data_IF_016250585316
#
_entry.id   IF_016250585316
#
_cell.length_a   1.000
_cell.length_b   1.000
_cell.length_c   1.000
_cell.angle_alpha   90.00
_cell.angle_beta   90.00
_cell.angle_gamma   90.00
#
_symmetry.space_group_name_H-M   'P 1'
#
loop_
_entity.id
_entity.type
_entity.pdbx_description
1 polymer ?
#
# COMPACT_ATOMS: atom_id res chain seq x y z
N UNK A 1 18.74 -10.94 -3.62
CA UNK A 1 17.85 -11.69 -3.94
C UNK A 1 16.44 -10.69 -3.00
N UNK A 2 14.86 -11.43 -3.90
CA UNK A 2 13.79 -11.13 -3.34
C UNK A 2 13.59 -10.71 -2.10
N UNK A 3 12.92 -10.13 -1.11
CA UNK A 3 12.56 -10.89 0.33
C UNK A 3 11.15 -12.18 -0.11
N UNK A 4 11.67 -13.07 0.45
CA UNK A 4 10.39 -13.79 0.93
C UNK A 4 9.35 -13.55 1.59
N UNK A 5 8.38 -13.51 0.67
CA UNK A 5 6.84 -13.34 1.38
C UNK A 5 5.77 -14.84 1.58
N UNK A 6 5.12 -14.55 2.23
CA UNK A 6 3.71 -15.43 2.65
C UNK A 6 3.17 -15.94 1.21
N UNK A 7 3.03 -14.95 0.09
CA UNK A 7 2.77 -15.95 -1.09
C UNK A 7 3.58 -16.21 -2.01
N UNK A 8 5.06 -16.74 -1.74
CA UNK A 8 5.89 -17.61 -2.15
C UNK A 8 5.87 -18.60 -1.15
N UNK A 9 5.79 -18.51 -0.37
CA UNK A 9 5.52 -19.87 0.53
C UNK A 9 4.05 -20.78 0.21
N UNK A 10 3.48 -19.36 -0.16
CA UNK A 10 1.71 -20.63 -0.92
C UNK A 10 1.93 -20.87 -1.93
N UNK A 11 2.65 -20.61 -2.77
CA UNK A 11 3.13 -21.25 -4.22
C UNK A 11 4.00 -22.42 -3.83
N UNK A 12 5.28 -22.40 -3.02
CA UNK A 12 5.87 -23.40 -3.16
C UNK A 12 4.78 -24.47 -2.49
N UNK A 13 4.00 -24.35 -1.59
CA UNK A 13 3.15 -25.87 -1.18
C UNK A 13 1.96 -26.13 -2.18
N UNK A 14 1.62 -25.24 -2.92
CA UNK A 14 0.60 -25.72 -4.37
C UNK A 14 1.69 -26.29 -5.38
N UNK A 15 2.51 -26.48 -5.33
CA UNK A 15 3.71 -26.36 -6.23
C UNK A 15 4.17 -28.34 -5.43
N UNK A 16 4.22 -28.43 -4.40
CA UNK A 16 4.74 -29.45 -3.67
C UNK A 16 3.70 -29.89 -3.05
N UNK A 17 2.01 -29.77 -3.56
CA UNK A 17 1.33 -30.69 -3.68
C UNK A 17 0.19 -30.93 -2.22
N UNK A 18 0.81 -29.77 -1.14
CA UNK A 18 0.51 -29.58 0.03
C UNK A 18 -1.14 -29.12 0.49
N UNK A 19 -1.50 -28.33 -0.10
CA UNK A 19 -2.52 -27.63 -0.86
C UNK A 19 -3.25 -27.53 -2.18
N UNK A 20 -4.37 -27.54 -2.71
CA UNK A 20 -4.52 -27.31 -4.06
C UNK A 20 -4.68 -25.75 -4.71
N UNK A 21 -4.51 -24.90 -3.72
CA UNK A 21 -4.54 -23.14 -3.95
C UNK A 21 -3.94 -22.51 -3.25
N UNK A 22 -3.34 -21.24 -3.53
CA UNK A 22 -3.27 -20.22 -3.10
C UNK A 22 -3.66 -19.98 -2.01
N UNK A 23 -5.18 -19.39 -1.79
CA UNK A 23 -6.35 -19.83 -1.07
C UNK A 23 -6.63 -20.76 0.03
N UNK A 24 -6.39 -21.66 -0.38
CA UNK A 24 -6.09 -23.04 0.89
C UNK A 24 -5.07 -22.76 1.65
N UNK A 25 -3.62 -22.45 0.84
CA UNK A 25 -2.94 -22.06 2.16
C UNK A 25 -2.91 -20.87 2.75
N UNK A 26 -3.35 -20.18 2.13
CA UNK A 26 -3.50 -18.86 3.02
C UNK A 26 -4.72 -18.80 4.58
N UNK A 27 -6.44 -19.92 3.86
CA UNK A 27 -7.05 -20.36 4.61
C UNK A 27 -6.54 -21.15 5.53
N UNK A 28 -5.90 -21.76 5.55
CA UNK A 28 -5.80 -23.02 6.42
C UNK A 28 -3.68 -23.00 7.68
N UNK A 29 -3.16 -21.83 6.83
CA UNK A 29 -1.99 -22.18 7.57
C UNK A 29 -1.22 -20.86 7.24
N UNK A 30 -1.55 -20.19 6.68
CA UNK A 30 -0.50 -18.80 6.16
C UNK A 30 -1.57 -17.58 6.54
N UNK A 31 -2.89 -17.40 6.63
CA UNK A 31 -3.54 -16.09 7.09
C UNK A 31 -3.40 -15.80 8.70
N UNK A 32 -3.91 -14.84 8.89
CA UNK A 32 -3.94 -14.38 10.18
C UNK A 32 -4.55 -14.66 11.01
N UNK A 33 -3.78 -15.32 11.86
CA UNK A 33 -4.23 -16.69 13.24
C UNK A 33 -4.44 -17.91 12.41
N UNK A 34 -3.93 -18.13 11.42
CA UNK A 34 -3.67 -19.55 11.06
C UNK A 34 -2.49 -20.42 11.64
N UNK A 35 -1.94 -21.61 11.99
CA UNK A 35 -1.29 -22.14 12.39
C UNK A 35 0.49 -21.75 12.56
N UNK A 36 0.58 -21.18 11.39
CA UNK A 36 2.12 -20.57 10.80
C UNK A 36 1.91 -19.32 10.82
N UNK A 37 0.77 -18.38 11.27
CA UNK A 37 1.12 -16.97 11.28
C UNK A 37 1.68 -17.01 12.63
N UNK A 38 2.86 -15.82 12.42
CA UNK A 38 3.87 -15.56 13.29
C UNK A 38 3.77 -13.76 13.16
N UNK A 39 3.16 -13.07 14.16
CA UNK A 39 3.12 -11.74 14.65
C UNK A 39 4.27 -10.97 13.76
N UNK A 40 4.40 -10.13 13.17
CA UNK A 40 5.24 -9.22 13.12
C UNK A 40 5.33 -8.09 14.53
N UNK A 41 6.60 -7.46 14.58
CA UNK A 41 6.58 -6.50 15.65
C UNK A 41 5.18 -5.34 15.41
N UNK A 42 4.82 -5.15 16.21
CA UNK A 42 3.94 -3.72 16.02
C UNK A 42 4.67 -2.51 16.02
N UNK A 43 4.90 -1.69 14.75
CA UNK A 43 5.38 -0.75 14.62
C UNK A 43 3.92 0.55 14.53
N UNK A 44 4.41 1.48 15.57
CA UNK A 44 3.31 2.51 15.65
C UNK A 44 2.66 3.01 13.95
N UNK A 45 1.87 3.54 13.21
CA UNK A 45 2.12 4.52 12.81
C UNK A 45 2.25 5.94 12.01
N UNK A 46 2.49 6.28 13.29
CA UNK A 46 3.25 7.78 13.47
C UNK A 46 4.94 7.62 13.49
N UNK A 47 5.44 6.33 13.84
CA UNK A 47 6.45 6.32 13.80
C UNK A 47 7.04 5.88 12.46
N UNK A 48 5.97 5.15 11.54
CA UNK A 48 6.36 4.66 9.87
C UNK A 48 5.95 5.88 9.04
N UNK A 49 5.43 7.05 9.80
CA UNK A 49 4.48 7.62 8.64
C UNK A 49 6.37 8.95 8.88
N UNK A 50 6.48 8.79 9.77
CA UNK A 50 7.57 9.99 10.34
C UNK A 50 8.87 9.40 9.49
N UNK A 51 9.07 8.27 9.82
CA UNK A 51 10.23 7.34 9.12
C UNK A 51 10.23 7.84 7.37
N UNK A 52 8.66 7.83 6.83
CA UNK A 52 8.74 7.85 5.38
C UNK A 52 9.07 9.71 4.77
N UNK A 53 8.50 11.04 5.72
CA UNK A 53 8.39 11.82 6.23
C UNK A 53 10.25 12.16 6.08
N UNK A 54 11.23 11.30 7.04
CA UNK A 54 12.41 11.99 7.70
C UNK A 54 13.17 11.28 5.78
N UNK A 55 12.50 10.79 5.13
CA UNK A 55 13.35 9.97 4.13
C UNK A 55 12.86 10.66 2.65
N UNK A 56 12.09 11.77 2.80
CA UNK A 56 11.62 12.52 1.70
C UNK A 56 10.56 12.13 0.63
N UNK A 57 9.86 11.11 1.63
CA UNK A 57 8.58 10.24 0.80
C UNK A 57 7.08 10.75 1.54
N UNK A 58 6.06 10.97 0.91
CA UNK A 58 4.45 11.20 1.31
C UNK A 58 3.92 9.61 1.78
N UNK A 59 3.21 9.37 2.74
CA UNK A 59 2.47 8.39 3.15
C UNK A 59 1.30 7.98 2.88
N UNK A 60 1.12 7.10 2.23
CA UNK A 60 -0.31 7.01 1.49
C UNK A 60 -0.56 4.88 2.51
N UNK A 61 -2.40 5.52 2.67
CA UNK A 61 -2.90 4.68 2.93
C UNK A 61 -3.40 3.79 1.94
N UNK A 62 -2.45 2.12 1.57
CA UNK A 62 -2.68 1.27 0.68
C UNK A 62 -4.03 0.79 0.64
N UNK A 63 -4.73 0.35 -0.62
CA UNK A 63 -6.07 -0.52 -0.49
C UNK A 63 -6.62 -0.84 0.71
N UNK A 64 -7.46 0.25 1.11
CA UNK A 64 -7.99 0.24 2.27
C UNK A 64 -9.78 -0.79 2.30
N UNK A 65 -9.62 -1.04 1.00
CA UNK A 65 -10.75 -1.76 0.71
C UNK A 65 -12.42 -1.64 1.59
N UNK A 66 -13.04 -2.34 1.99
CA UNK A 66 -14.79 -1.96 1.99
C UNK A 66 -14.86 -2.10 3.65
N UNK A 67 -13.98 -1.88 4.24
CA UNK A 67 -14.34 -2.19 5.47
C UNK A 67 -13.56 -1.01 6.50
N UNK A 68 -12.25 -0.60 5.72
CA UNK A 68 -11.77 0.45 6.78
C UNK A 68 -12.53 1.41 7.43
N UNK A 69 -12.21 1.25 9.03
CA UNK A 69 -12.72 1.72 10.49
C UNK A 69 -12.21 3.38 9.92
N UNK A 70 -13.58 3.98 10.43
CA UNK A 70 -13.43 5.78 9.98
C UNK A 70 -12.23 6.33 10.79
N UNK A 71 -12.79 5.61 12.34
CA UNK A 71 -11.75 6.27 13.24
C UNK A 71 -10.41 6.10 13.01
N UNK A 72 -10.05 4.80 12.76
CA UNK A 72 -8.98 4.19 12.42
C UNK A 72 -8.24 5.35 11.03
N UNK A 73 -9.03 5.50 10.50
CA UNK A 73 -8.52 7.12 9.01
C UNK A 73 -7.94 8.47 10.14
N UNK A 74 -9.13 8.91 10.46
CA UNK A 74 -9.14 9.85 11.09
C UNK A 74 -7.97 9.85 12.05
N UNK A 75 -7.67 8.71 12.55
CA UNK A 75 -5.82 8.50 13.35
C UNK A 75 -4.67 8.58 12.79
N UNK A 76 -4.73 7.91 11.07
CA UNK A 76 -3.92 8.49 10.30
C UNK A 76 -3.76 9.36 10.04
N UNK A 77 -4.54 10.09 9.64
CA UNK A 77 -4.58 11.54 9.30
C UNK A 77 -4.01 12.63 10.46
N UNK A 78 -4.28 12.43 11.69
CA UNK A 78 -4.00 12.92 12.50
C UNK A 78 -2.43 12.62 12.67
N UNK A 79 -2.04 11.74 12.62
CA UNK A 79 -0.62 10.99 12.42
C UNK A 79 0.07 11.72 11.15
N UNK A 80 -0.22 12.20 10.43
CA UNK A 80 0.49 13.29 9.32
C UNK A 80 0.00 12.06 7.98
N UNK A 81 -0.62 11.32 7.84
CA UNK A 81 -1.12 10.23 6.69
C UNK A 81 -1.28 12.03 5.25
N UNK A 82 -0.64 11.24 4.31
CA UNK A 82 -0.60 11.96 3.02
C UNK A 82 -1.36 11.79 1.99
N UNK A 83 -2.07 10.73 2.16
CA UNK A 83 -2.57 10.40 0.87
C UNK A 83 -3.60 8.63 1.15
N UNK A 84 -4.63 8.61 -0.34
CA UNK A 84 -5.24 7.55 -0.49
C UNK A 84 -5.14 6.81 -1.03
N UNK A 85 -5.06 5.44 -1.41
CA UNK A 85 -5.02 4.99 -2.68
C UNK A 85 -6.72 4.51 -2.50
N UNK A 86 -7.24 5.81 -3.69
CA UNK A 86 -8.55 5.21 -4.21
C UNK A 86 -8.82 4.44 -5.30
N UNK A 87 -8.07 4.24 -6.33
CA UNK A 87 -8.33 3.31 -7.55
C UNK A 87 -7.59 1.81 -7.37
N UNK A 88 -8.18 1.08 -7.51
CA UNK A 88 -7.46 -0.23 -7.20
C UNK A 88 -8.66 -1.38 -7.53
N UNK A 89 -8.29 -2.40 -8.07
CA UNK A 89 -8.85 -3.38 -8.54
C UNK A 89 -9.88 -4.08 -7.34
N UNK A 90 -9.66 -3.96 -5.96
CA UNK A 90 -10.62 -4.43 -5.16
C UNK A 90 -11.49 -3.34 -4.82
N UNK A 91 -11.47 -2.01 -5.37
CA UNK A 91 -12.55 -1.08 -4.76
C UNK A 91 -13.62 -0.78 -5.90
N UNK A 92 -14.75 -1.62 -5.73
CA UNK A 92 -16.06 -0.38 -6.40
C UNK A 92 -16.33 0.74 -6.59
N UNK A 93 -17.53 1.45 -7.27
CA UNK A 93 -17.67 2.63 -7.15
C UNK A 93 -18.18 2.48 -6.18
N UNK A 94 -18.74 2.60 -5.23
CA UNK A 94 -19.07 3.43 -3.93
C UNK A 94 -18.19 3.21 -2.36
N UNK A 95 -16.49 2.21 -3.10
CA UNK A 95 -15.46 2.75 -2.31
C UNK A 95 -14.57 3.74 -2.97
N UNK A 96 -14.33 3.95 -4.48
CA UNK A 96 -13.93 5.05 -5.72
C UNK A 96 -14.43 6.20 -4.67
N UNK A 97 -15.75 6.43 -4.35
CA UNK A 97 -16.73 7.44 -4.05
C UNK A 97 -16.84 7.91 -2.54
N UNK A 98 -16.53 6.91 -1.53
CA UNK A 98 -16.46 7.16 -0.49
C UNK A 98 -14.94 7.84 -0.42
N UNK A 99 -13.84 7.08 -0.45
CA UNK A 99 -12.23 7.44 -0.59
C UNK A 99 -12.13 8.92 -1.19
N UNK A 100 -12.60 9.08 -2.27
CA UNK A 100 -12.49 10.14 -2.56
C UNK A 100 -13.50 11.50 -2.12
N UNK A 101 -14.31 11.31 -1.45
CA UNK A 101 -14.91 11.98 -0.36
C UNK A 101 -13.76 12.60 0.97
N UNK A 102 -13.30 11.32 1.47
CA UNK A 102 -12.72 11.62 2.58
C UNK A 102 -11.31 12.21 2.17
N UNK A 103 -10.75 12.32 0.91
CA UNK A 103 -9.17 12.60 0.88
C UNK A 103 -9.78 14.09 0.44
N UNK A 104 -11.19 14.19 -0.25
CA UNK A 104 -11.12 16.38 -0.24
C UNK A 104 -11.57 16.27 1.48
N UNK A 105 -12.47 15.68 2.04
CA UNK A 105 -12.64 16.21 3.51
C UNK A 105 -11.14 16.71 4.30
N UNK A 106 -9.84 15.62 4.03
CA UNK A 106 -9.13 15.77 4.93
C UNK A 106 -8.00 16.96 4.18
N UNK A 107 -8.07 17.02 3.26
CA UNK A 107 -7.11 18.04 2.02
C UNK A 107 -6.39 16.55 1.87
N UNK A 108 -6.32 15.58 1.57
CA UNK A 108 -5.28 14.58 1.36
C UNK A 108 -5.17 14.52 0.20
N UNK A 109 -4.04 13.46 -0.25
CA UNK A 109 -3.96 12.99 -1.86
C UNK A 109 -4.75 11.94 -2.46
N UNK A 110 -4.26 11.65 -3.59
CA UNK A 110 -4.99 10.36 -3.95
C UNK A 110 -4.31 9.90 -4.91
N UNK A 111 -4.07 8.65 -5.01
CA UNK A 111 -3.40 7.78 -5.90
C UNK A 111 -3.98 6.26 -6.38
N UNK A 112 -3.13 5.83 -7.11
CA UNK A 112 -4.24 4.64 -7.58
C UNK A 112 -2.99 3.39 -8.13
N UNK A 113 -3.32 2.00 -8.28
CA UNK A 113 -2.46 0.98 -8.23
C UNK A 113 -3.47 -0.41 -9.21
N UNK A 114 -2.33 -0.82 -9.92
CA UNK A 114 -3.14 -2.23 -10.25
C UNK A 114 -2.87 -3.51 -8.97
N UNK A 115 -1.93 -2.99 -8.18
CA UNK A 115 -1.59 -3.65 -7.55
C UNK A 115 -1.19 -5.87 -7.72
N UNK A 116 -0.68 -5.11 -8.91
CA UNK A 116 -0.22 -6.61 -10.10
C UNK A 116 1.01 -7.17 -9.29
N UNK A 117 0.76 -8.54 -8.83
CA UNK A 117 2.09 -9.31 -8.44
C UNK A 117 2.37 -10.33 -8.83
N UNK A 118 1.75 -10.29 -10.41
CA UNK A 118 1.87 -11.24 -11.59
C UNK A 118 0.99 -11.15 -12.86
N UNK A 119 1.31 -11.41 -14.13
CA UNK A 119 0.55 -11.95 -15.03
C UNK A 119 -0.83 -12.80 -15.08
N UNK A 120 -0.95 -13.25 -14.20
CA UNK A 120 -2.16 -14.17 -13.86
C UNK A 120 -3.24 -13.21 -12.42
N UNK A 121 -2.63 -12.24 -12.25
CA UNK A 121 -3.88 -11.54 -11.44
C UNK A 121 -4.77 -11.04 -12.45
N UNK A 122 -5.28 -11.00 -13.56
CA UNK A 122 -6.21 -9.92 -14.10
C UNK A 122 -6.03 -8.78 -14.57
N UNK A 123 -5.48 -7.89 -13.07
CA UNK A 123 -5.19 -6.07 -13.38
C UNK A 123 -3.77 -6.11 -13.77
N UNK A 124 -3.93 -5.34 -15.08
CA UNK A 124 -2.59 -5.12 -15.78
C UNK A 124 -1.96 -3.81 -15.23
N UNK A 125 -0.60 -3.31 -15.12
CA UNK A 125 -0.42 -2.26 -15.02
C UNK A 125 -0.59 -1.32 -15.72
N UNK A 126 -0.92 -0.19 -14.85
CA UNK A 126 -1.77 1.03 -15.67
C UNK A 126 -2.94 1.05 -15.67
N UNK A 127 -4.20 0.34 -15.36
CA UNK A 127 -5.18 -0.04 -15.88
C UNK A 127 -6.25 0.96 -14.45
N UNK A 128 -5.60 0.82 -13.08
CA UNK A 128 -5.95 1.96 -12.20
C UNK A 128 -5.07 3.16 -12.67
N UNK A 129 -4.27 3.48 -12.87
CA UNK A 129 -3.57 4.58 -13.09
C UNK A 129 -4.15 6.02 -13.09
N UNK A 130 -3.38 7.17 -12.41
CA UNK A 130 -3.68 8.53 -11.91
C UNK A 130 -2.96 9.51 -13.09
N UNK A 131 -3.84 10.86 -13.38
CA UNK A 131 -2.95 11.81 -13.93
C UNK A 131 -2.04 12.43 -13.53
N UNK A 132 -0.64 12.83 -14.59
CA UNK A 132 0.21 13.63 -14.25
C UNK A 132 -0.19 14.72 -12.47
N UNK A 133 -0.57 15.08 -13.00
CA UNK A 133 -1.20 16.37 -11.75
C UNK A 133 -1.00 15.44 -10.54
N UNK A 134 -1.33 14.38 -10.12
CA UNK A 134 -0.94 13.53 -9.08
C UNK A 134 0.12 13.54 -8.82
N UNK A 135 1.03 13.15 -9.32
CA UNK A 135 2.84 13.15 -9.25
C UNK A 135 3.12 14.19 -8.73
N UNK A 136 3.13 15.28 -9.58
CA UNK A 136 3.40 16.49 -9.31
C UNK A 136 2.84 16.98 -7.74
N UNK A 137 1.53 16.99 -7.44
CA UNK A 137 1.02 17.13 -6.16
C UNK A 137 1.51 16.24 -4.96
N UNK A 138 1.72 14.73 -5.00
CA UNK A 138 3.25 14.28 -4.56
C UNK A 138 4.34 15.20 -4.08
N UNK A 139 4.74 15.15 -5.38
CA UNK A 139 6.06 16.09 -5.43
C UNK A 139 6.37 17.29 -4.70
N UNK A 140 5.29 18.13 -4.93
CA UNK A 140 4.88 19.39 -3.74
C UNK A 140 4.70 19.24 -2.59
N UNK A 141 3.88 18.16 -1.98
CA UNK A 141 3.50 17.91 -0.84
C UNK A 141 5.05 17.35 0.17
N UNK A 142 5.65 16.20 -0.89
CA UNK A 142 6.95 15.68 0.05
C UNK A 142 8.17 16.82 0.28
N UNK A 143 8.01 18.30 -0.67
CA UNK A 143 8.95 18.95 -0.73
C UNK A 143 8.75 20.14 0.16
N UNK A 144 7.46 20.01 0.69
CA UNK A 144 6.94 21.24 2.32
C UNK A 144 6.90 20.19 3.03
N UNK A 145 7.71 19.14 3.47
CA UNK A 145 7.48 18.05 4.55
C UNK A 145 8.81 19.04 5.53
N UNK A 146 8.96 19.13 6.57
CA UNK A 146 10.12 18.79 7.19
C UNK A 146 10.96 17.67 6.92
N UNK A 147 12.12 18.22 6.38
CA UNK A 147 13.35 17.32 6.03
C UNK A 147 13.77 17.13 4.36
N UNK A 148 12.90 17.52 3.99
CA UNK A 148 13.38 17.66 2.02
C UNK A 148 14.60 18.47 2.12
N UNK A 149 15.09 19.28 2.42
CA UNK A 149 16.45 19.56 2.52
C UNK A 149 17.87 18.80 1.53
N UNK A 150 17.44 17.50 1.59
CA UNK A 150 18.35 16.59 0.91
C UNK A 150 18.65 16.43 -0.87
N UNK A 151 18.99 16.90 -1.50
CA UNK A 151 18.94 16.39 -3.34
C UNK A 151 19.10 14.99 -3.35
N UNK A 152 18.16 14.20 -3.91
CA UNK A 152 18.22 12.48 -3.71
C UNK A 152 19.93 12.35 -4.39
N UNK A 153 20.69 11.91 -3.94
CA UNK A 153 21.77 11.21 -4.60
C UNK A 153 20.83 10.61 -5.62
N UNK A 154 21.67 10.66 -6.64
CA UNK A 154 21.23 9.61 -7.90
C UNK A 154 21.97 8.56 -7.55
N UNK A 155 22.16 7.63 -7.30
CA UNK A 155 22.16 5.85 -7.18
C UNK A 155 22.40 6.25 -8.48
N UNK A 156 23.99 5.90 -8.95
CA UNK A 156 25.05 5.81 -10.40
C UNK A 156 24.90 4.13 -10.26
N UNK A 157 24.13 3.77 -11.07
CA UNK A 157 23.87 2.46 -11.94
C UNK A 157 25.17 1.95 -11.88
N UNK A 158 25.83 0.92 -11.45
CA UNK A 158 27.16 0.58 -12.39
C UNK A 158 26.30 -0.64 -12.95
N UNK A 159 26.96 -0.88 -14.27
CA UNK A 159 27.03 -1.33 -15.22
C UNK A 159 27.18 -3.33 -14.37
#
# INVERSE_FOLDING_TARGET
>A
GSPLGRPHIAAAMVDHGFVASKDEAFRRYLGDRAPAFTPKPYTAPEQVIDLIHRAGGVAFLAHPGLSFPEHILTQLVACGLDGIEVFHPAHQPPQIEYYTQQVSRYGLLMCGGSDSHSEADGARIGDYGIGCEAIEAMRARAAALPGSTGTPSRVAGSR
#
